data_IF_722508705979
#
_entry.id   IF_722508705979
#
_cell.length_a   1.000
_cell.length_b   1.000
_cell.length_c   1.000
_cell.angle_alpha   90.00
_cell.angle_beta   90.00
_cell.angle_gamma   90.00
#
_symmetry.space_group_name_H-M   'P 1'
#
loop_
_entity.id
_entity.type
_entity.pdbx_description
1 polymer ?
#
# COMPACT_ATOMS: atom_id res chain seq x y z
N UNK A 1 -20.01 -37.36 -0.32
CA UNK A 1 -19.72 -35.86 0.23
C UNK A 1 -19.03 -34.83 -0.73
N UNK A 2 -19.83 -33.99 -0.77
CA UNK A 2 -19.48 -32.97 -1.86
C UNK A 2 -17.85 -31.97 -0.64
N UNK A 3 -17.45 -31.27 -2.06
CA UNK A 3 -16.20 -30.20 -1.10
C UNK A 3 -16.50 -28.95 -0.27
N UNK A 4 -18.13 -29.07 -0.16
CA UNK A 4 -18.28 -28.14 1.13
C UNK A 4 -17.71 -28.36 2.37
N UNK A 5 -17.72 -29.25 3.03
CA UNK A 5 -16.90 -29.38 4.05
C UNK A 5 -16.16 -29.88 4.30
N UNK A 6 -14.69 -29.67 3.63
CA UNK A 6 -13.60 -31.03 3.41
C UNK A 6 -12.68 -30.48 4.83
N UNK A 7 -12.92 -29.57 5.06
CA UNK A 7 -11.92 -28.83 6.71
C UNK A 7 -12.05 -30.03 7.69
N UNK A 8 -13.79 -30.31 8.46
CA UNK A 8 -14.30 -31.30 9.06
C UNK A 8 -14.33 -32.82 8.48
N UNK A 9 -14.59 -33.19 7.22
CA UNK A 9 -14.92 -34.13 6.76
C UNK A 9 -13.52 -35.18 6.45
N UNK A 10 -12.49 -34.47 5.65
CA UNK A 10 -11.08 -35.25 5.43
C UNK A 10 -10.17 -35.39 6.66
N UNK A 11 -9.65 -35.97 6.68
CA UNK A 11 -8.19 -36.47 7.32
C UNK A 11 -6.85 -35.92 6.90
N UNK A 12 -6.19 -35.27 7.47
CA UNK A 12 -5.06 -34.76 6.86
C UNK A 12 -4.20 -34.97 5.94
N UNK A 13 -4.22 -36.67 5.87
CA UNK A 13 -3.48 -37.04 4.63
C UNK A 13 -4.57 -36.52 3.15
N UNK A 14 -5.61 -36.75 3.28
CA UNK A 14 -6.59 -36.48 1.88
C UNK A 14 -6.78 -34.83 1.78
N UNK A 15 -6.20 -34.12 2.76
CA UNK A 15 -6.42 -32.50 2.67
C UNK A 15 -4.67 -32.39 1.84
N UNK A 16 -4.13 -32.89 2.35
CA UNK A 16 -2.47 -32.77 1.81
C UNK A 16 -2.27 -33.21 0.31
N UNK A 17 -3.23 -34.50 -0.11
CA UNK A 17 -3.03 -34.88 -1.14
C UNK A 17 -3.49 -34.16 -1.95
N UNK A 18 -5.20 -33.99 -2.21
CA UNK A 18 -6.01 -33.09 -2.55
C UNK A 18 -5.16 -31.38 -2.88
N UNK A 19 -4.59 -30.90 -2.12
CA UNK A 19 -4.10 -29.69 -1.67
C UNK A 19 -2.98 -29.80 -3.25
N UNK A 20 -2.31 -30.56 -3.16
CA UNK A 20 -0.87 -31.13 -3.85
C UNK A 20 -1.38 -31.38 -5.46
N UNK A 21 -2.36 -32.45 -5.74
CA UNK A 21 -2.33 -32.58 -6.72
C UNK A 21 -3.77 -32.23 -7.29
N UNK A 22 -4.96 -31.37 -6.98
CA UNK A 22 -5.90 -31.25 -7.42
C UNK A 22 -6.36 -29.26 -7.24
N UNK A 23 -5.85 -29.03 -6.33
CA UNK A 23 -5.63 -27.76 -5.69
C UNK A 23 -7.11 -27.07 -5.12
N UNK A 24 -7.33 -28.53 -4.48
CA UNK A 24 -8.64 -27.99 -3.34
C UNK A 24 -8.51 -28.63 -2.26
N UNK A 25 -9.33 -28.34 -1.11
CA UNK A 25 -8.74 -28.57 0.31
C UNK A 25 -7.69 -28.39 0.43
N UNK A 26 -7.12 -27.23 -0.13
CA UNK A 26 -6.23 -26.45 0.97
C UNK A 26 -6.77 -25.27 2.27
N UNK A 27 -6.03 -25.81 3.24
CA UNK A 27 -5.81 -24.88 4.59
C UNK A 27 -5.65 -23.58 4.05
N UNK A 28 -6.60 -22.66 3.22
CA UNK A 28 -6.23 -21.34 3.68
C UNK A 28 -6.12 -20.68 4.74
N UNK A 29 -4.90 -21.10 5.93
CA UNK A 29 -5.12 -20.19 6.82
C UNK A 29 -4.59 -18.80 6.51
N UNK A 30 -5.86 -18.09 6.69
CA UNK A 30 -6.44 -16.97 7.03
C UNK A 30 -5.87 -16.30 7.97
N UNK A 31 -4.46 -16.65 8.78
CA UNK A 31 -3.67 -16.03 9.62
C UNK A 31 -3.33 -15.27 8.85
N UNK A 32 -3.62 -13.79 8.89
CA UNK A 32 -2.94 -12.83 8.81
C UNK A 32 -1.77 -13.00 9.37
N UNK A 33 -0.43 -12.80 8.29
CA UNK A 33 0.98 -13.10 8.82
C UNK A 33 1.38 -11.93 10.19
N UNK A 34 0.34 -10.62 10.20
CA UNK A 34 0.24 -10.03 11.58
C UNK A 34 -0.60 -9.77 12.46
N UNK A 35 -0.99 -9.65 13.31
CA UNK A 35 -2.10 -8.94 14.43
C UNK A 35 -1.52 -7.42 14.69
N UNK A 36 -2.43 -6.41 14.07
CA UNK A 36 -2.03 -5.32 14.17
C UNK A 36 -3.26 -4.77 15.47
N UNK A 37 -3.85 -5.26 16.08
CA UNK A 37 -4.06 -5.48 17.46
C UNK A 37 -3.18 -5.59 18.14
N UNK A 38 -2.36 -6.37 18.27
CA UNK A 38 -1.29 -7.06 19.24
C UNK A 38 -0.58 -5.48 19.77
N UNK A 39 -0.32 -5.33 21.18
CA UNK A 39 0.90 -5.08 21.33
C UNK A 39 0.72 -3.13 20.25
N UNK A 40 -0.31 -2.92 19.85
CA UNK A 40 -0.49 -1.57 19.09
C UNK A 40 -0.36 -0.16 20.40
N UNK A 41 -0.37 -0.14 21.73
CA UNK A 41 -0.14 0.91 22.43
C UNK A 41 1.12 1.13 22.22
N UNK A 42 1.92 0.39 22.17
CA UNK A 42 3.56 0.85 21.89
C UNK A 42 4.11 0.14 20.51
N UNK A 43 3.30 0.02 19.39
CA UNK A 43 3.39 -0.43 18.22
C UNK A 43 5.06 0.23 17.66
N UNK A 44 5.36 1.49 17.65
CA UNK A 44 6.66 2.49 17.16
C UNK A 44 7.68 1.44 17.82
N UNK A 45 7.55 1.14 18.82
CA UNK A 45 8.41 0.43 19.98
C UNK A 45 8.84 -1.04 19.09
N UNK A 46 7.19 -1.39 19.30
CA UNK A 46 7.50 -3.24 19.48
C UNK A 46 7.13 -3.92 17.96
N UNK A 47 6.72 -2.69 17.28
CA UNK A 47 6.33 -3.82 16.08
C UNK A 47 7.52 -4.08 14.87
N UNK A 48 7.99 -4.86 14.08
CA UNK A 48 8.76 -5.05 13.34
C UNK A 48 8.26 -4.03 12.04
N UNK A 49 9.67 -3.69 11.33
CA UNK A 49 8.95 -3.24 10.20
C UNK A 49 7.95 -3.78 9.29
N UNK A 50 8.46 -5.35 9.36
CA UNK A 50 7.23 -5.78 7.97
C UNK A 50 5.54 -5.64 8.70
N UNK A 51 5.47 -5.94 10.32
CA UNK A 51 4.22 -5.99 10.88
C UNK A 51 3.70 -4.12 10.44
N UNK A 52 4.71 -3.52 10.68
CA UNK A 52 4.16 -1.86 10.27
C UNK A 52 3.79 -1.70 9.37
N UNK A 53 4.50 -1.97 8.13
CA UNK A 53 4.26 -1.96 6.65
C UNK A 53 3.07 -2.16 6.42
N UNK A 54 2.23 -4.00 6.43
CA UNK A 54 1.19 -4.58 6.63
C UNK A 54 0.42 -4.29 6.97
N UNK A 55 0.33 -4.27 8.78
CA UNK A 55 -0.73 -3.07 8.92
C UNK A 55 -0.94 -1.54 8.86
N UNK A 56 -0.56 -0.98 8.15
CA UNK A 56 -0.55 0.26 7.40
C UNK A 56 -1.70 0.09 6.16
N UNK A 57 -0.72 -0.91 5.65
CA UNK A 57 -1.61 -1.37 4.23
C UNK A 57 -3.20 -2.24 4.38
N UNK A 58 -3.14 -2.59 5.03
CA UNK A 58 -4.28 -4.07 5.38
C UNK A 58 -5.19 -3.40 6.56
N UNK A 59 -4.59 -3.07 7.29
CA UNK A 59 -5.60 -2.41 8.42
C UNK A 59 -5.65 -0.41 9.25
N UNK A 60 -4.75 -0.11 8.18
CA UNK A 60 -4.87 1.49 8.96
C UNK A 60 -4.06 2.09 9.85
N UNK A 61 -3.28 0.61 10.43
CA UNK A 61 -2.77 0.83 11.58
C UNK A 61 -1.09 0.76 11.83
N UNK A 62 -0.87 1.42 12.63
CA UNK A 62 0.63 1.42 12.71
C UNK A 62 2.04 2.05 11.60
N UNK A 63 0.85 3.26 11.01
CA UNK A 63 1.83 4.22 10.44
C UNK A 63 2.42 5.14 10.85
N UNK A 64 3.96 5.16 10.76
CA UNK A 64 5.04 5.80 10.76
C UNK A 64 4.90 6.99 10.18
N UNK A 65 3.65 8.05 10.16
CA UNK A 65 3.44 9.53 9.19
C UNK A 65 3.95 9.10 7.79
N UNK A 66 4.56 7.94 7.76
CA UNK A 66 5.59 7.81 6.10
C UNK A 66 4.90 7.01 5.47
N UNK A 67 2.99 6.70 5.85
CA UNK A 67 2.59 5.63 5.16
C UNK A 67 2.70 6.56 3.37
N UNK A 68 3.55 5.69 2.74
CA UNK A 68 3.23 6.28 1.71
C UNK A 68 1.86 6.65 1.09
N UNK A 69 1.35 8.21 0.76
CA UNK A 69 0.30 8.72 0.92
C UNK A 69 -0.15 8.19 -0.32
N UNK A 70 -0.49 6.56 -0.75
CA UNK A 70 -1.22 6.11 -1.60
C UNK A 70 -2.57 6.42 -1.15
N UNK A 71 -3.32 7.73 -2.22
CA UNK A 71 -4.74 7.75 -1.93
C UNK A 71 -4.94 8.80 -1.43
N UNK A 72 -4.36 9.44 -0.47
CA UNK A 72 -4.93 10.92 -0.78
C UNK A 72 -5.05 11.13 -2.10
N UNK A 73 -5.61 11.24 -2.95
CA UNK A 73 -6.30 11.35 -4.81
C UNK A 73 -5.52 13.12 -4.30
N UNK A 74 -4.29 13.56 -4.87
CA UNK A 74 -4.55 14.92 -4.82
C UNK A 74 -4.84 15.61 -6.23
N UNK A 75 -5.89 16.01 -5.67
CA UNK A 75 -6.89 16.85 -6.29
C UNK A 75 -6.63 17.93 -7.48
N UNK A 76 -5.95 17.65 -8.55
CA UNK A 76 -5.41 18.69 -9.16
C UNK A 76 -6.31 19.10 -9.89
N UNK A 77 -7.78 19.74 -9.73
CA UNK A 77 -8.35 20.76 -9.75
C UNK A 77 -8.96 22.15 -8.56
N UNK A 78 -7.87 21.49 -7.12
CA UNK A 78 -8.17 22.13 -6.11
C UNK A 78 -7.02 22.75 -6.42
N UNK A 79 -7.55 24.45 -6.28
CA UNK A 79 -6.19 25.62 -6.51
C UNK A 79 -5.23 25.79 -7.76
N UNK A 80 -6.14 24.66 -8.69
CA UNK A 80 -5.64 24.80 -10.03
C UNK A 80 -5.04 26.21 -10.33
N UNK A 81 -5.90 27.18 -9.92
CA UNK A 81 -5.57 28.89 -10.90
C UNK A 81 -4.31 28.92 -10.15
N UNK A 82 -3.66 28.84 -8.45
CA UNK A 82 -2.80 29.69 -8.31
C UNK A 82 -1.49 28.39 -8.29
N UNK A 83 -1.75 27.19 -8.60
CA UNK A 83 -0.97 25.82 -8.07
C UNK A 83 0.44 25.84 -8.38
N UNK A 84 1.10 27.00 -9.55
CA UNK A 84 2.76 27.20 -9.16
C UNK A 84 3.18 27.39 -7.25
N UNK A 85 1.97 28.30 -6.56
CA UNK A 85 3.01 28.75 -5.45
C UNK A 85 1.85 28.00 -4.23
N UNK A 86 0.70 27.88 -4.86
CA UNK A 86 -0.25 26.93 -4.12
C UNK A 86 -0.17 25.27 -4.02
N UNK A 87 0.45 24.88 -4.76
CA UNK A 87 0.82 23.65 -4.45
C UNK A 87 2.06 23.23 -3.83
N UNK A 88 2.14 22.10 -2.89
CA UNK A 88 3.68 21.60 -3.00
C UNK A 88 3.88 20.69 -4.16
N UNK A 89 5.00 20.68 -3.86
CA UNK A 89 6.04 20.28 -4.95
C UNK A 89 5.73 18.41 -5.25
N UNK A 90 5.18 17.52 -4.42
CA UNK A 90 4.63 16.09 -4.07
C UNK A 90 3.33 16.55 -5.00
N UNK A 91 2.57 17.30 -4.50
CA UNK A 91 0.96 17.45 -5.36
C UNK A 91 1.33 17.91 -6.62
N UNK A 92 2.26 18.53 -7.74
CA UNK A 92 2.66 19.11 -8.76
C UNK A 92 3.34 17.52 -9.54
N UNK A 93 4.33 17.29 -9.27
CA UNK A 93 4.62 15.87 -9.44
C UNK A 93 3.83 14.84 -10.00
N UNK A 94 2.94 14.74 -8.94
CA UNK A 94 1.88 13.22 -9.06
C UNK A 94 0.96 13.65 -9.87
N UNK A 95 0.68 15.27 -10.00
CA UNK A 95 -1.01 15.42 -10.70
C UNK A 95 -0.16 15.53 -11.99
N UNK A 96 1.28 15.70 -12.51
CA UNK A 96 2.01 15.61 -13.61
C UNK A 96 2.12 14.88 -14.11
N UNK A 97 2.29 13.48 -13.12
CA UNK A 97 2.84 12.32 -13.93
C UNK A 97 1.46 11.45 -13.71
N UNK A 98 0.20 11.37 -13.07
CA UNK A 98 -0.85 10.83 -13.25
C UNK A 98 -1.93 10.97 -13.85
N UNK A 99 -2.05 12.63 -14.21
CA UNK A 99 -3.12 13.39 -14.35
C UNK A 99 -2.81 14.11 -15.67
N UNK A 100 -1.46 14.33 -16.23
CA UNK A 100 -0.89 15.30 -16.94
C UNK A 100 -0.88 16.82 -16.77
N UNK A 101 -1.53 17.34 -15.77
CA UNK A 101 -1.67 18.68 -15.43
C UNK A 101 -0.91 19.39 -14.99
N UNK A 102 -0.51 20.39 -14.93
CA UNK A 102 0.47 21.48 -14.12
C UNK A 102 2.15 20.81 -14.67
N UNK A 103 2.59 19.85 -15.82
CA UNK A 103 3.73 19.97 -16.23
C UNK A 103 4.35 21.19 -17.01
N UNK A 104 4.24 22.10 -16.27
CA UNK A 104 5.29 23.23 -16.59
C UNK A 104 6.68 22.86 -15.86
N UNK A 105 7.61 23.08 -17.18
CA UNK A 105 8.67 22.57 -17.17
C UNK A 105 9.53 23.10 -16.00
N UNK A 106 10.02 21.24 -15.14
CA UNK A 106 11.13 21.15 -14.57
C UNK A 106 12.36 23.02 -14.78
N UNK A 107 12.33 23.61 -13.68
CA UNK A 107 13.41 24.35 -14.11
C UNK A 107 14.83 23.37 -14.70
N UNK A 108 14.92 23.86 -15.92
CA UNK A 108 16.46 22.80 -16.62
C UNK A 108 17.13 22.46 -15.22
N UNK A 109 17.15 21.26 -14.77
CA UNK A 109 18.56 20.63 -14.32
C UNK A 109 19.46 21.03 -14.91
N UNK A 110 20.18 22.11 -14.43
CA UNK A 110 21.73 22.54 -14.93
C UNK A 110 21.69 22.87 -16.53
N UNK A 111 21.09 23.95 -16.52
CA UNK A 111 21.49 24.77 -17.78
C UNK A 111 21.94 26.25 -17.34
N UNK A 112 23.46 26.24 -17.58
CA UNK A 112 24.36 27.49 -17.95
C UNK A 112 23.47 28.81 -18.06
N UNK A 113 24.63 29.63 -17.19
CA UNK A 113 24.44 31.29 -17.35
C UNK A 113 24.63 31.56 -18.77
N UNK A 114 23.09 32.68 -18.79
CA UNK A 114 23.60 33.73 -19.94
C UNK A 114 24.02 34.93 -19.71
N UNK A 115 24.67 35.51 -19.84
CA UNK A 115 26.04 36.49 -20.04
C UNK A 115 24.76 37.64 -20.27
N UNK A 116 25.16 39.06 -19.78
CA UNK A 116 24.51 39.78 -20.02
C UNK A 116 25.96 40.89 -19.70
#
# INVERSE_FOLDING_TARGET
AGYANWDKAWSDGKKDFCCKHTARGCALTTQTPYDCNAGFDNWEKSWSAGKKEWCCRHAGRGCDGSAPADDAAFDCNAGLANWRSGWSDEKKLWCCDHVGRSCEEQPPAHGFVADV
#
